data_IF_833477537700
#
_entry.id   IF_833477537700
#
_cell.length_a   1.000
_cell.length_b   1.000
_cell.length_c   1.000
_cell.angle_alpha   90.00
_cell.angle_beta   90.00
_cell.angle_gamma   90.00
#
_symmetry.space_group_name_H-M   'P 1'
#
loop_
_entity.id
_entity.type
_entity.pdbx_description
1 polymer ?
#
# COMPACT_ATOMS: atom_id res chain seq x y z
N UNK A 1 28.85 61.37 -17.79
CA UNK A 1 28.55 60.03 -16.96
C UNK A 1 28.04 59.38 -17.52
N UNK A 2 28.28 58.09 -17.62
CA UNK A 2 27.89 57.15 -18.74
C UNK A 2 26.84 56.08 -17.19
N UNK A 3 26.28 55.96 -17.04
CA UNK A 3 25.12 55.03 -16.51
C UNK A 3 25.09 53.84 -16.46
N UNK A 4 25.76 52.88 -16.04
CA UNK A 4 25.85 51.27 -16.13
C UNK A 4 24.75 51.14 -15.49
N UNK A 5 23.39 50.50 -15.85
CA UNK A 5 22.58 49.66 -15.58
C UNK A 5 23.23 48.19 -15.98
N UNK A 6 23.40 47.86 -13.82
CA UNK A 6 23.57 46.27 -13.71
C UNK A 6 22.07 45.81 -14.15
N UNK A 7 22.26 44.89 -15.01
CA UNK A 7 21.07 43.77 -14.89
C UNK A 7 21.37 43.10 -14.10
N UNK A 8 20.70 42.85 -12.94
CA UNK A 8 21.05 42.07 -12.27
C UNK A 8 19.74 40.58 -12.47
N UNK A 9 20.38 39.99 -13.33
CA UNK A 9 20.00 38.26 -13.85
C UNK A 9 19.44 37.60 -13.00
N UNK A 10 18.17 37.77 -11.88
CA UNK A 10 17.66 36.83 -11.15
C UNK A 10 17.27 35.66 -11.51
N UNK A 11 18.44 34.36 -11.88
CA UNK A 11 18.42 33.19 -12.20
C UNK A 11 17.17 32.92 -10.77
N UNK A 12 16.38 32.57 -11.10
CA UNK A 12 15.19 31.87 -10.59
C UNK A 12 15.48 30.22 -10.46
N UNK A 13 16.41 29.67 -10.01
CA UNK A 13 16.43 28.43 -9.82
C UNK A 13 15.10 27.80 -9.15
N UNK A 14 14.18 27.54 -9.53
CA UNK A 14 13.24 26.75 -9.50
C UNK A 14 13.65 25.22 -9.03
N UNK A 15 13.77 24.77 -7.70
CA UNK A 15 14.19 23.61 -7.69
C UNK A 15 12.70 22.64 -7.60
N UNK A 16 12.69 22.66 -8.75
CA UNK A 16 11.46 21.38 -8.41
C UNK A 16 11.92 20.63 -8.01
N UNK A 17 11.64 20.21 -6.26
CA UNK A 17 11.07 19.47 -5.41
C UNK A 17 10.51 18.20 -6.74
N UNK A 18 11.18 17.73 -7.18
CA UNK A 18 9.94 16.32 -8.21
C UNK A 18 9.74 15.40 -6.88
N UNK A 19 8.77 15.34 -6.58
CA UNK A 19 8.51 14.12 -5.78
C UNK A 19 8.70 13.12 -6.60
N UNK A 20 9.45 12.25 -5.78
CA UNK A 20 9.82 11.09 -6.10
C UNK A 20 9.17 9.74 -6.85
N UNK A 21 9.00 9.33 -7.62
CA UNK A 21 7.98 8.49 -8.07
C UNK A 21 8.00 6.76 -7.30
N UNK A 22 6.54 6.60 -7.20
CA UNK A 22 6.46 5.36 -6.62
C UNK A 22 7.06 3.96 -6.49
N UNK A 23 7.71 4.01 -7.81
CA UNK A 23 8.46 3.22 -8.18
C UNK A 23 10.25 3.19 -7.80
N UNK A 24 10.46 4.57 -7.59
CA UNK A 24 11.80 5.16 -7.09
C UNK A 24 11.84 4.70 -5.55
N UNK A 25 10.43 4.92 -4.97
CA UNK A 25 10.52 4.99 -3.53
C UNK A 25 10.67 3.25 -3.40
N UNK A 26 9.85 2.76 -3.91
CA UNK A 26 9.83 0.98 -4.13
C UNK A 26 11.30 0.77 -3.63
N UNK A 27 12.39 1.10 -4.88
CA UNK A 27 13.78 0.80 -5.06
C UNK A 27 14.33 1.23 -3.92
N UNK A 28 13.84 2.56 -3.50
CA UNK A 28 14.69 2.71 -2.09
C UNK A 28 14.92 1.82 -0.93
N UNK A 29 13.55 1.40 -0.91
CA UNK A 29 13.00 0.39 0.31
C UNK A 29 13.34 -0.65 0.20
N UNK A 30 14.18 -1.10 -0.89
CA UNK A 30 14.41 -2.02 -1.56
C UNK A 30 13.50 -3.59 -1.68
N UNK A 31 12.16 -3.11 -2.28
CA UNK A 31 11.34 -3.74 -3.04
C UNK A 31 11.13 -3.94 -4.40
N UNK A 32 11.34 -5.23 -4.34
CA UNK A 32 11.01 -5.86 -5.65
C UNK A 32 9.75 -6.29 -6.30
N UNK A 33 8.67 -5.86 -6.71
CA UNK A 33 7.56 -6.30 -6.96
C UNK A 33 7.73 -7.60 -7.99
N UNK A 34 6.86 -8.31 -7.32
CA UNK A 34 6.74 -9.91 -7.93
C UNK A 34 5.65 -9.83 -9.03
N UNK A 35 5.29 -10.72 -9.48
CA UNK A 35 3.90 -11.07 -10.37
C UNK A 35 2.82 -11.31 -9.58
N UNK A 36 1.51 -10.86 -9.72
CA UNK A 36 -0.03 -10.78 -8.68
C UNK A 36 0.15 -12.38 -8.83
N UNK A 37 -0.20 -12.94 -7.50
CA UNK A 37 -1.22 -14.43 -7.80
C UNK A 37 -2.35 -14.29 -8.51
N UNK A 38 -2.36 -15.83 -9.38
CA UNK A 38 -3.67 -15.63 -9.96
C UNK A 38 -5.00 -15.96 -8.88
N UNK A 39 -6.26 -15.42 -9.01
CA UNK A 39 -6.90 -16.11 -8.57
C UNK A 39 -7.22 -17.72 -8.38
N UNK A 40 -7.15 -18.32 -7.59
CA UNK A 40 -7.99 -19.98 -7.86
C UNK A 40 -9.27 -20.29 -7.69
N UNK A 41 -10.05 -18.86 -8.16
CA UNK A 41 -11.72 -19.42 -7.93
C UNK A 41 -12.35 -18.61 -9.07
N UNK A 42 -13.64 -18.21 -9.14
CA UNK A 42 -14.43 -17.25 -10.19
C UNK A 42 -14.19 -16.18 -9.72
N UNK A 43 -13.16 -15.39 -9.49
CA UNK A 43 -13.08 -13.65 -8.98
C UNK A 43 -11.59 -13.52 -9.62
N UNK A 44 -11.80 -11.84 -9.66
CA UNK A 44 -10.73 -11.29 -10.11
C UNK A 44 -10.04 -10.60 -9.24
N UNK A 45 -8.89 -10.13 -9.24
CA UNK A 45 -7.98 -9.83 -8.46
C UNK A 45 -8.25 -8.14 -8.24
N UNK A 46 -8.79 -7.32 -8.78
CA UNK A 46 -9.27 -6.14 -9.21
C UNK A 46 -10.47 -5.83 -10.00
N UNK A 47 -11.95 -5.12 -9.82
CA UNK A 47 -12.55 -4.31 -10.92
C UNK A 47 -12.43 -2.68 -10.96
N UNK A 48 -12.11 -2.56 -12.14
CA UNK A 48 -12.23 -0.84 -12.58
C UNK A 48 -13.58 -0.63 -13.12
N UNK A 49 -13.92 0.85 -12.30
CA UNK A 49 -15.44 1.41 -12.70
C UNK A 49 -14.55 2.79 -12.71
N UNK A 50 -14.69 3.48 -14.13
CA UNK A 50 -14.31 5.05 -14.46
C UNK A 50 -13.16 5.18 -14.06
N UNK A 51 -12.69 5.93 -12.98
CA UNK A 51 -11.41 6.22 -12.61
C UNK A 51 -10.91 5.62 -10.83
N UNK A 52 -11.93 4.46 -10.55
CA UNK A 52 -11.68 4.09 -9.07
C UNK A 52 -11.49 2.18 -9.72
N UNK A 53 -10.47 1.81 -9.01
CA UNK A 53 -10.11 0.26 -8.58
C UNK A 53 -10.48 -0.75 -7.29
N UNK A 54 -10.99 -1.19 -7.28
CA UNK A 54 -11.59 -2.18 -6.47
C UNK A 54 -10.40 -2.97 -6.10
N UNK A 55 -9.96 -3.30 -5.10
CA UNK A 55 -9.12 -4.81 -4.80
C UNK A 55 -10.11 -5.75 -3.97
N UNK A 56 -9.64 -6.77 -4.76
CA UNK A 56 -10.21 -8.21 -3.87
C UNK A 56 -9.31 -8.37 -2.65
N UNK A 57 -9.81 -9.01 -1.41
CA UNK A 57 -8.95 -9.16 -0.16
C UNK A 57 -7.13 -10.08 -0.99
N UNK A 58 -6.88 -9.43 0.10
CA UNK A 58 -5.38 -10.04 -0.28
C UNK A 58 -4.52 -10.27 1.24
N UNK A 59 -3.64 -11.45 1.33
CA UNK A 59 -2.59 -11.75 2.71
C UNK A 59 -1.26 -11.98 2.04
N UNK A 60 -0.78 -12.00 3.00
CA UNK A 60 0.77 -12.04 3.37
C UNK A 60 0.68 -13.53 2.53
N UNK A 61 1.55 -13.32 1.49
CA UNK A 61 1.82 -14.70 0.26
C UNK A 61 2.98 -15.03 0.26
N UNK A 62 3.59 -15.95 0.08
CA UNK A 62 4.63 -16.68 0.08
C UNK A 62 6.09 -16.05 -0.80
N UNK A 63 5.53 -15.33 -1.43
CA UNK A 63 6.98 -14.03 -2.28
C UNK A 63 7.53 -13.46 -1.55
N UNK A 64 7.24 -13.37 0.18
CA UNK A 64 8.48 -12.34 0.56
C UNK A 64 8.57 -12.72 2.30
N UNK A 65 8.76 -14.43 1.84
CA UNK A 65 9.06 -15.55 3.16
C UNK A 65 7.91 -15.87 4.16
N UNK A 66 6.88 -16.28 3.34
CA UNK A 66 5.95 -17.44 3.60
C UNK A 66 5.09 -16.85 4.10
N UNK A 67 4.06 -17.22 4.25
CA UNK A 67 2.96 -17.05 5.06
C UNK A 67 2.79 -16.44 6.65
N UNK A 68 2.57 -15.27 6.81
CA UNK A 68 2.32 -15.33 8.43
C UNK A 68 1.06 -15.95 8.78
N UNK A 69 0.81 -16.75 9.13
CA UNK A 69 -0.20 -17.14 10.08
C UNK A 69 -0.54 -17.16 11.09
N UNK A 70 -1.89 -17.43 11.60
CA UNK A 70 -1.93 -17.18 13.09
C UNK A 70 -2.84 -16.16 13.73
N UNK A 71 -3.03 -16.30 15.27
CA UNK A 71 -4.04 -15.37 15.54
C UNK A 71 -3.30 -14.13 16.82
N UNK A 72 -3.52 -13.30 16.41
CA UNK A 72 -3.04 -11.94 17.30
C UNK A 72 -4.02 -12.47 18.51
N UNK A 73 -2.97 -12.17 19.89
CA UNK A 73 -3.58 -12.34 20.94
C UNK A 73 -3.58 -13.71 21.89
N UNK A 74 -3.42 -14.78 20.74
CA UNK A 74 -2.72 -16.32 21.08
C UNK A 74 -1.23 -16.80 20.21
N UNK A 75 -1.13 -16.54 19.38
CA UNK A 75 -0.61 -17.29 18.35
C UNK A 75 0.37 -16.72 17.95
N UNK A 76 0.66 -15.27 17.64
CA UNK A 76 2.12 -14.55 16.71
C UNK A 76 1.63 -13.05 17.64
N UNK A 77 1.98 -12.35 17.54
CA UNK A 77 2.51 -10.91 17.96
C UNK A 77 2.16 -9.52 17.31
N UNK A 78 2.13 -8.30 17.79
CA UNK A 78 1.72 -7.50 17.17
C UNK A 78 2.77 -7.20 15.84
N UNK A 79 3.92 -7.63 15.87
CA UNK A 79 4.97 -7.03 15.02
C UNK A 79 5.40 -7.79 14.30
N UNK A 80 4.92 -9.27 14.25
CA UNK A 80 4.64 -10.47 13.15
C UNK A 80 3.76 -9.87 12.11
N UNK A 81 2.40 -9.43 12.68
CA UNK A 81 1.25 -9.31 12.26
C UNK A 81 1.32 -8.25 11.31
N UNK A 82 2.14 -7.05 11.72
CA UNK A 82 2.51 -5.89 11.41
C UNK A 82 3.04 -6.26 10.32
N UNK A 83 3.98 -6.86 9.87
CA UNK A 83 4.93 -7.11 8.95
C UNK A 83 4.18 -8.34 8.07
N UNK A 84 2.96 -9.21 8.32
CA UNK A 84 2.12 -9.46 7.65
C UNK A 84 1.16 -8.26 6.58
N UNK A 85 1.11 -7.90 7.09
CA UNK A 85 0.35 -6.40 6.87
C UNK A 85 1.18 -5.57 5.66
N UNK A 86 2.59 -5.44 6.35
CA UNK A 86 3.24 -4.84 5.54
C UNK A 86 3.22 -5.98 3.88
N UNK A 87 3.55 -6.74 3.89
CA UNK A 87 3.69 -7.62 2.90
C UNK A 87 2.85 -8.08 2.03
N UNK A 88 1.02 -8.12 2.71
CA UNK A 88 -0.24 -7.52 1.91
C UNK A 88 0.02 -6.56 1.31
N UNK A 89 0.28 -5.45 1.81
CA UNK A 89 0.97 -4.31 1.19
C UNK A 89 1.59 -3.76 -0.13
N UNK A 90 2.36 -4.84 -0.19
CA UNK A 90 3.53 -4.83 -1.46
C UNK A 90 2.67 -5.78 -2.26
N UNK A 91 2.14 -6.69 -2.22
CA UNK A 91 1.15 -7.63 -3.08
C UNK A 91 0.01 -6.57 -3.66
N UNK A 92 -0.82 -6.18 -3.09
CA UNK A 92 -1.48 -4.76 -3.40
C UNK A 92 -1.00 -4.42 -4.42
N UNK A 93 0.30 -3.41 -4.17
CA UNK A 93 1.07 -2.70 -5.02
C UNK A 93 1.54 -3.00 -6.45
N UNK A 94 1.85 -4.38 -6.14
CA UNK A 94 2.05 -5.36 -7.45
C UNK A 94 0.83 -5.63 -8.54
N UNK A 95 -0.28 -6.27 -8.14
CA UNK A 95 -1.50 -6.01 -8.37
C UNK A 95 -1.83 -4.43 -9.13
N UNK A 96 -1.77 -3.63 -8.11
CA UNK A 96 -1.92 -2.11 -8.58
C UNK A 96 -0.93 -1.78 -9.96
N UNK A 97 0.09 -1.98 -9.91
CA UNK A 97 1.06 -2.22 -10.98
C UNK A 97 0.35 -2.56 -12.03
N UNK A 98 0.21 -3.86 -12.33
CA UNK A 98 -0.35 -4.95 -13.20
C UNK A 98 -1.60 -4.07 -13.82
N UNK A 99 -2.10 -3.78 -12.95
CA UNK A 99 -3.61 -2.89 -13.30
C UNK A 99 -3.94 -1.52 -14.16
N UNK A 100 -2.33 -0.52 -13.61
CA UNK A 100 -2.24 0.58 -14.18
C UNK A 100 -1.35 0.84 -15.30
N UNK A 101 -0.03 -0.21 -15.32
CA UNK A 101 1.02 -0.14 -15.79
C UNK A 101 2.25 1.05 -15.41
N UNK A 102 1.91 1.86 -14.65
CA UNK A 102 2.67 2.92 -14.30
C UNK A 102 2.01 3.82 -12.89
N UNK A 103 2.86 3.46 -11.97
CA UNK A 103 2.59 3.70 -10.77
C UNK A 103 2.01 5.07 -10.26
N UNK A 104 2.86 6.69 -11.43
CA UNK A 104 2.59 7.49 -11.16
C UNK A 104 1.00 7.84 -11.38
N UNK A 105 0.37 7.13 -12.41
CA UNK A 105 -0.80 7.40 -12.37
C UNK A 105 -2.11 7.48 -10.97
N UNK A 106 -1.50 6.75 -10.06
CA UNK A 106 -2.34 6.68 -8.90
C UNK A 106 -2.60 8.21 -8.36
N UNK A 107 -3.69 8.88 -8.17
CA UNK A 107 -3.97 10.00 -7.85
C UNK A 107 -4.17 9.69 -6.18
N UNK A 108 -4.83 8.97 -6.13
CA UNK A 108 -4.60 8.49 -4.09
C UNK A 108 -5.21 7.10 -3.65
N UNK A 109 -4.45 6.75 -2.71
CA UNK A 109 -5.54 5.72 -2.02
C UNK A 109 -6.52 5.95 -1.50
N UNK A 110 -7.78 5.31 -1.68
CA UNK A 110 -9.28 5.91 -1.44
C UNK A 110 -9.63 5.16 0.15
N UNK A 111 -9.59 4.09 0.06
CA UNK A 111 -10.07 3.49 1.34
C UNK A 111 -9.24 2.12 1.65
N UNK A 112 -8.90 1.71 2.84
CA UNK A 112 -8.64 0.64 3.16
C UNK A 112 -9.46 -0.28 3.78
N UNK A 113 -9.55 -1.50 3.90
CA UNK A 113 -9.81 -2.32 4.94
C UNK A 113 -9.61 -3.49 5.14
N UNK A 114 -8.59 -3.25 6.77
CA UNK A 114 -7.95 -4.25 7.04
C UNK A 114 -8.67 -5.06 7.82
N UNK A 115 -8.59 -6.29 7.46
CA UNK A 115 -8.91 -7.13 8.57
C UNK A 115 -7.84 -8.37 9.19
N UNK A 116 -8.17 -8.57 10.19
CA UNK A 116 -7.23 -8.98 11.66
C UNK A 116 -7.52 -10.04 11.85
N UNK A 117 -6.99 -11.42 11.82
CA UNK A 117 -7.25 -12.70 12.69
C UNK A 117 -6.99 -12.68 14.45
N UNK A 118 -8.13 -12.25 14.56
CA UNK A 118 -7.47 -12.09 16.35
C UNK A 118 -8.20 -12.96 17.01
N UNK A 119 -7.95 -12.82 18.56
CA UNK A 119 -8.98 -13.31 19.36
C UNK A 119 -9.74 -12.01 20.20
N UNK A 120 -11.47 -12.70 20.58
CA UNK A 120 -12.35 -11.61 21.20
C UNK A 120 -11.93 -11.01 22.24
N UNK A 121 -10.81 -10.97 23.06
CA UNK A 121 -10.39 -9.73 23.95
C UNK A 121 -9.17 -9.05 22.79
N UNK A 122 -8.52 -9.32 21.76
CA UNK A 122 -7.32 -8.48 20.82
C UNK A 122 -8.57 -6.99 20.35
N UNK A 123 -7.55 -6.33 20.74
CA UNK A 123 -8.37 -4.21 20.35
C UNK A 123 -7.06 -3.89 19.56
N UNK A 124 -5.93 -4.16 19.05
CA UNK A 124 -4.58 -3.34 18.59
C UNK A 124 -4.69 -3.84 17.37
N UNK A 125 -6.22 -4.12 16.53
CA UNK A 125 -5.75 -4.30 15.15
C UNK A 125 -5.34 -2.94 14.25
N UNK A 126 -5.70 -1.73 14.64
CA UNK A 126 -5.05 -0.45 14.33
C UNK A 126 -3.76 -0.66 14.00
N UNK A 127 -2.91 -0.99 15.13
CA UNK A 127 -1.27 -0.88 15.38
C UNK A 127 -0.83 -1.94 13.93
N UNK A 128 -1.64 -3.06 13.88
CA UNK A 128 -1.30 -4.47 12.78
C UNK A 128 -1.24 -3.43 11.79
N UNK A 129 -2.72 -3.19 11.53
CA UNK A 129 -3.07 -2.50 9.81
C UNK A 129 -1.38 -1.18 9.70
N UNK A 130 -1.61 -0.32 10.77
CA UNK A 130 0.07 0.51 10.36
C UNK A 130 0.94 -0.15 9.62
N UNK A 131 1.12 -1.60 9.74
CA UNK A 131 2.13 -1.81 8.74
C UNK A 131 1.90 -1.62 6.93
N UNK A 132 0.54 -1.67 6.45
CA UNK A 132 0.01 -1.65 5.33
C UNK A 132 0.48 0.02 5.21
N UNK A 133 -0.28 1.15 6.39
CA UNK A 133 -0.74 2.53 6.36
C UNK A 133 0.52 2.86 5.89
N UNK A 134 1.67 2.93 6.50
CA UNK A 134 2.85 3.13 6.95
C UNK A 134 3.84 3.46 4.95
N UNK A 135 3.57 1.75 4.77
CA UNK A 135 4.06 1.58 3.31
C UNK A 135 3.39 2.29 2.29
N UNK A 136 2.01 2.61 2.20
CA UNK A 136 1.17 3.32 1.49
C UNK A 136 2.10 4.75 1.25
N UNK A 137 1.91 5.48 2.95
CA UNK A 137 2.91 6.62 2.83
C UNK A 137 4.10 6.88 2.22
N UNK A 138 5.07 5.39 2.84
CA UNK A 138 6.71 5.35 2.18
C UNK A 138 6.45 5.15 0.81
N UNK A 139 5.25 4.59 -0.04
CA UNK A 139 5.64 4.31 -1.20
C UNK A 139 5.46 5.35 -2.51
N UNK A 140 4.20 6.15 -1.73
CA UNK A 140 2.91 7.01 -2.43
C UNK A 140 3.10 8.69 -2.05
N UNK A 141 3.74 8.96 -0.71
CA UNK A 141 3.68 9.89 -0.10
C UNK A 141 2.08 10.26 0.42
N UNK A 142 1.72 11.76 0.18
CA UNK A 142 0.35 12.08 0.29
C UNK A 142 -0.90 11.59 0.05
N UNK A 143 -0.19 10.69 -1.63
CA UNK A 143 -1.65 10.54 -2.06
C UNK A 143 -1.50 8.54 -1.09
N UNK A 144 -0.72 8.72 -0.53
CA UNK A 144 -0.96 6.91 0.05
C UNK A 144 -1.94 7.20 1.85
N UNK A 145 -2.18 8.60 2.03
CA UNK A 145 -2.74 8.65 3.19
C UNK A 145 -4.32 8.11 2.41
N UNK A 146 -4.91 7.76 3.61
CA UNK A 146 -6.44 7.23 2.97
C UNK A 146 -7.46 6.54 4.43
N UNK A 147 -8.74 6.85 4.18
CA UNK A 147 -9.95 6.41 5.06
C UNK A 147 -9.41 5.31 5.05
N UNK A 148 -9.48 4.12 6.50
CA UNK A 148 -9.45 3.39 7.31
C UNK A 148 -10.41 2.65 7.87
N UNK A 149 -10.81 1.37 7.99
CA UNK A 149 -11.28 0.49 8.74
C UNK A 149 -10.25 -0.35 9.25
N UNK A 150 -10.04 -0.89 10.51
CA UNK A 150 -8.95 -1.87 11.13
C UNK A 150 -9.97 -2.73 11.67
N UNK A 151 -10.40 -4.20 11.74
CA UNK A 151 -11.22 -4.64 12.41
C UNK A 151 -10.91 -6.60 12.91
N UNK A 152 -11.20 -7.01 13.87
CA UNK A 152 -11.01 -7.90 14.63
C UNK A 152 -11.26 -9.24 13.66
N UNK A 153 -11.51 -10.28 13.25
CA UNK A 153 -11.77 -11.34 12.65
C UNK A 153 -11.96 -12.66 13.33
N UNK A 154 -13.00 -13.43 13.49
CA UNK A 154 -12.78 -14.91 14.10
C UNK A 154 -11.73 -15.62 13.42
N UNK A 155 -11.95 -15.57 12.32
CA UNK A 155 -11.05 -16.16 11.19
C UNK A 155 -10.82 -15.54 9.96
N UNK A 156 -9.86 -16.07 9.01
CA UNK A 156 -9.39 -15.47 7.58
C UNK A 156 -9.04 -17.03 7.10
N UNK A 157 -9.48 -17.01 5.81
CA UNK A 157 -9.15 -17.86 4.93
C UNK A 157 -7.32 -18.61 5.43
N UNK A 158 -7.04 -19.63 5.14
CA UNK A 158 -5.93 -20.41 5.03
C UNK A 158 -5.14 -19.55 6.80
N UNK A 159 -5.82 -19.64 7.59
CA UNK A 159 -5.21 -18.53 8.82
C UNK A 159 -4.41 -17.62 8.65
N UNK A 160 -4.45 -16.88 7.88
CA UNK A 160 -3.96 -16.20 7.61
C UNK A 160 -3.89 -14.95 8.92
N UNK A 161 -2.76 -13.96 8.59
CA UNK A 161 -3.03 -13.24 10.15
C UNK A 161 -3.58 -11.82 9.81
N UNK A 162 -3.78 -11.59 8.66
CA UNK A 162 -4.77 -10.47 7.54
C UNK A 162 -4.88 -10.71 6.85
N UNK A 163 -6.05 -10.06 6.20
CA UNK A 163 -6.69 -9.70 5.12
C UNK A 163 -6.97 -8.32 4.80
N UNK A 164 -6.59 -7.81 3.67
CA UNK A 164 -6.84 -6.15 3.39
C UNK A 164 -7.43 -6.20 2.31
N UNK A 165 -8.41 -5.21 2.13
CA UNK A 165 -8.59 -4.78 0.48
C UNK A 165 -8.75 -2.97 0.66
N UNK A 166 -8.16 -2.84 -0.47
CA UNK A 166 -8.29 -1.39 -0.85
C UNK A 166 -9.28 -0.83 -2.48
N UNK A 167 -9.31 0.23 -2.12
CA UNK A 167 -9.59 1.00 -3.21
C UNK A 167 -8.64 2.16 -3.66
N UNK A 168 -8.41 2.32 -4.89
CA UNK A 168 -7.42 3.43 -5.86
C UNK A 168 -8.16 4.21 -6.71
N UNK A 169 -8.04 5.57 -6.43
CA UNK A 169 -8.20 6.35 -7.28
C UNK A 169 -7.22 6.73 -8.34
N UNK A 170 -7.29 6.79 -9.98
CA UNK A 170 -6.40 6.48 -10.65
C UNK A 170 -6.92 7.69 -12.24
N UNK A 171 -5.82 7.99 -12.75
CA UNK A 171 -5.97 9.06 -14.02
C UNK A 171 -6.71 8.19 -15.06
N UNK A 172 -7.44 8.88 -15.74
CA UNK A 172 -8.21 7.90 -17.07
C UNK A 172 -7.00 7.38 -17.85
#
# INVERSE_FOLDING_TARGET
MKKYYTILALLLISVYCQAQSPEQNLKKLGIELQEPNVPVANYVNYVRTGNLIYFAGSGPDNAYKGVITGKLGKDITIEEAREAARHTGINLIATLKNAVGDLNKVKRIVKVFGMVNSTETFTDEPKVINGFSDLMIQVFGDKGKHARSAVGMIALPMNMAVEIEMIVEVEN
#
